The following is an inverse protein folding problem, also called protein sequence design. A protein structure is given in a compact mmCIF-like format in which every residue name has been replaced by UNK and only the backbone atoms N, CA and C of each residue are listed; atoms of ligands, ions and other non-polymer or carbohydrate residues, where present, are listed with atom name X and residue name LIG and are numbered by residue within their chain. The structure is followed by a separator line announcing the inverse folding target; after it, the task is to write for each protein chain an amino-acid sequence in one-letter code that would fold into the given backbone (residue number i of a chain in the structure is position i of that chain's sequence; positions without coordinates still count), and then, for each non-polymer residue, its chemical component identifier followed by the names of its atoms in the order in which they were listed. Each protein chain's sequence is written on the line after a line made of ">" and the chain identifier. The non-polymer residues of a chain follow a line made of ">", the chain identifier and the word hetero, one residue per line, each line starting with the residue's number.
data_IF_735751787981
#
_entry.id   IF_735751787981
#
_cell.length_a   1.000
_cell.length_b   1.000
_cell.length_c   1.000
_cell.angle_alpha   90.00
_cell.angle_beta   90.00
_cell.angle_gamma   90.00
#
_symmetry.space_group_name_H-M   'P 1'
#
loop_
_entity.id
_entity.type
_entity.pdbx_description
1 polymer ?
#
# COMPACT_ATOMS: atom_id res chain seq x y z
N UNK A 1 -11.36 0.13 -18.24
CA UNK A 1 -10.55 0.33 -16.86
C UNK A 1 -10.50 0.56 -16.01
N UNK A 2 -11.27 0.40 -14.83
CA UNK A 2 -11.10 1.06 -13.65
C UNK A 2 -9.70 1.24 -13.15
N UNK A 3 -9.61 2.56 -12.78
CA UNK A 3 -8.54 3.03 -12.01
C UNK A 3 -8.29 2.04 -10.86
N UNK A 4 -7.05 2.20 -10.47
CA UNK A 4 -6.70 1.65 -9.32
C UNK A 4 -5.13 2.33 -8.72
N UNK A 5 -5.21 2.46 -7.62
CA UNK A 5 -4.59 3.20 -6.47
C UNK A 5 -3.54 2.09 -6.06
N UNK A 6 -2.07 2.15 -6.50
CA UNK A 6 -0.89 1.40 -5.53
C UNK A 6 0.17 2.57 -5.74
N UNK A 7 0.98 2.50 -4.44
CA UNK A 7 2.78 2.93 -4.37
C UNK A 7 3.57 2.34 -5.26
N UNK A 8 3.74 3.35 -6.34
CA UNK A 8 4.64 3.08 -6.98
C UNK A 8 6.21 4.02 -6.14
N UNK A 9 7.21 2.67 -5.94
CA UNK A 9 8.51 2.72 -5.29
C UNK A 9 9.69 2.63 -6.36
N UNK A 10 10.31 4.09 -6.43
CA UNK A 10 11.77 4.18 -7.17
C UNK A 10 12.64 4.41 -6.54
N UNK A 11 13.95 3.59 -6.82
CA UNK A 11 14.19 3.62 -8.54
C UNK A 11 13.64 2.09 -8.55
N UNK A 12 13.47 0.90 -7.22
CA UNK A 12 13.14 0.01 -7.32
C UNK A 12 12.29 -0.40 -6.72
N UNK A 13 11.35 -0.61 -7.89
CA UNK A 13 9.60 -1.48 -7.36
C UNK A 13 9.98 -2.57 -7.42
N UNK A 14 10.05 -3.37 -7.97
CA UNK A 14 9.67 -5.09 -7.82
C UNK A 14 10.84 -5.38 -6.81
N UNK A 15 12.17 -5.17 -6.32
CA UNK A 15 12.65 -5.51 -5.20
C UNK A 15 12.19 -4.91 -3.77
N UNK A 16 11.59 -3.62 -3.80
CA UNK A 16 10.79 -3.04 -2.44
C UNK A 16 10.10 -3.82 -2.44
N UNK A 17 9.36 -3.78 -3.26
CA UNK A 17 8.03 -4.95 -2.91
C UNK A 17 8.14 -6.55 -2.75
N UNK A 18 9.29 -7.21 -2.92
CA UNK A 18 9.42 -8.63 -2.75
C UNK A 18 10.01 -8.43 -1.10
N UNK A 19 10.86 -7.89 -0.77
CA UNK A 19 11.81 -7.09 0.32
C UNK A 19 10.42 -7.03 1.51
N UNK A 20 9.48 -6.22 0.78
CA UNK A 20 8.59 -5.67 2.03
C UNK A 20 7.22 -7.20 2.37
N UNK A 21 7.53 -7.81 1.51
CA UNK A 21 6.69 -8.97 1.60
C UNK A 21 7.53 -10.10 2.52
N UNK A 22 8.08 -9.86 2.29
CA UNK A 22 8.96 -10.87 2.97
C UNK A 22 9.40 -10.36 4.65
N UNK A 23 9.26 -9.20 5.23
CA UNK A 23 9.44 -8.45 6.24
C UNK A 23 7.80 -8.59 7.08
N UNK A 24 6.92 -8.45 6.42
CA UNK A 24 5.57 -8.58 6.49
C UNK A 24 4.38 -9.50 6.09
N UNK A 25 4.69 -10.81 6.25
CA UNK A 25 4.13 -12.12 5.88
C UNK A 25 2.51 -11.86 5.71
N UNK A 26 2.16 -11.35 6.51
CA UNK A 26 0.76 -10.95 6.76
C UNK A 26 0.12 -9.82 5.96
N UNK A 27 0.72 -9.45 4.90
CA UNK A 27 0.27 -7.67 4.00
C UNK A 27 -0.83 -8.49 3.40
N UNK A 28 -0.93 -9.70 2.51
CA UNK A 28 -2.29 -10.46 1.77
C UNK A 28 -3.53 -10.32 2.67
N UNK A 29 -3.21 -10.88 3.71
CA UNK A 29 -4.32 -11.05 4.42
C UNK A 29 -5.14 -9.82 4.82
N UNK A 30 -4.36 -8.63 5.19
CA UNK A 30 -4.50 -7.60 5.29
C UNK A 30 -4.95 -6.85 4.45
N UNK A 31 -4.29 -6.76 3.05
CA UNK A 31 -4.98 -6.23 1.78
C UNK A 31 -6.83 -6.77 1.29
N UNK A 32 -6.52 -7.92 1.73
CA UNK A 32 -8.11 -8.51 1.48
C UNK A 32 -9.25 -7.35 2.72
N UNK A 33 -8.41 -7.80 3.74
CA UNK A 33 -9.51 -6.91 4.63
C UNK A 33 -9.83 -5.34 4.17
N UNK A 34 -8.63 -4.68 3.52
CA UNK A 34 -9.22 -3.31 2.73
C UNK A 34 -9.46 -3.76 1.52
N UNK A 35 -10.45 -4.54 0.79
CA UNK A 35 -11.03 -4.28 -0.03
C UNK A 35 -9.70 -4.32 -1.51
N UNK A 36 -8.64 -5.18 -1.37
CA UNK A 36 -7.56 -4.99 -2.58
C UNK A 36 -7.98 -6.00 -3.43
N UNK A 37 -8.11 -4.99 -5.18
CA UNK A 37 -9.09 -5.45 -6.07
C UNK A 37 -7.57 -6.32 -7.28
N UNK A 38 -6.33 -6.07 -7.15
CA UNK A 38 -5.33 -7.16 -7.34
C UNK A 38 -4.47 -6.98 -6.30
N UNK A 39 -4.28 -8.84 -6.22
CA UNK A 39 -2.96 -9.43 -5.48
C UNK A 39 -1.49 -10.09 -6.02
N UNK A 40 -2.04 -10.40 -7.31
CA UNK A 40 -1.39 -11.07 -8.12
C UNK A 40 -0.37 -10.06 -8.93
N UNK A 41 0.23 -8.95 -8.58
CA UNK A 41 0.59 -7.85 -8.82
C UNK A 41 1.78 -7.53 -7.79
N UNK A 42 2.95 -7.01 -8.44
CA UNK A 42 4.09 -7.21 -7.43
C UNK A 42 3.76 -6.26 -5.70
N UNK A 43 3.17 -5.32 -6.12
CA UNK A 43 2.54 -4.66 -5.10
C UNK A 43 0.67 -5.04 -4.99
N UNK A 44 0.19 -4.64 -4.00
CA UNK A 44 -1.72 -4.75 -3.68
C UNK A 44 -1.84 -3.24 -4.66
N UNK A 45 -3.17 -3.68 -5.43
CA UNK A 45 -4.17 -1.99 -5.79
C UNK A 45 -5.58 -2.46 -5.13
N UNK A 46 -5.78 -1.68 -5.12
CA UNK A 46 -7.40 -1.26 -4.38
C UNK A 46 -7.77 0.49 -5.01
N UNK A 47 -9.11 -0.24 -4.55
CA UNK A 47 -9.81 0.99 -5.58
C UNK A 47 -10.21 2.53 -5.09
N UNK A 48 -9.59 2.50 -4.19
CA UNK A 48 -9.50 4.08 -3.33
C UNK A 48 -8.56 3.95 -2.43
N UNK A 49 -8.02 4.91 -2.49
CA UNK A 49 -6.93 5.74 -1.99
C UNK A 49 -6.50 5.45 -0.12
N UNK A 50 -7.56 5.86 0.36
CA UNK A 50 -7.83 5.59 1.46
C UNK A 50 -7.47 3.71 2.06
N UNK A 51 -8.32 3.11 1.29
CA UNK A 51 -8.06 1.75 1.51
C UNK A 51 -6.76 1.40 1.66
N UNK A 52 -5.69 1.85 0.41
CA UNK A 52 -4.37 1.33 0.38
C UNK A 52 -3.61 2.16 1.58
N UNK A 53 -4.14 3.08 1.82
CA UNK A 53 -3.40 4.24 2.90
C UNK A 53 -3.39 2.75 4.49
N UNK A 54 -5.19 3.11 4.67
CA UNK A 54 -4.95 2.05 5.87
C UNK A 54 -4.47 1.06 5.70
N UNK A 55 -4.48 -0.10 4.44
CA UNK A 55 -3.77 -0.82 4.41
C UNK A 55 -2.11 -0.73 4.20
N UNK A 56 -1.48 -0.09 4.62
CA UNK A 56 -0.07 -0.24 4.53
C UNK A 56 -0.02 0.10 6.03
N UNK A 57 -0.93 1.06 6.91
CA UNK A 57 -0.77 1.22 7.97
C UNK A 57 -0.57 0.41 9.17
N UNK A 58 -1.88 -1.05 8.77
CA UNK A 58 -2.14 -1.45 10.10
C UNK A 58 -0.98 -2.97 9.59
N UNK A 59 -0.48 -2.94 8.13
CA UNK A 59 0.73 -4.11 7.71
C UNK A 59 2.18 -3.78 8.21
N UNK A 60 2.47 -2.29 8.48
CA UNK A 60 3.16 -2.15 8.96
C UNK A 60 3.50 -1.92 10.55
N UNK A 61 2.33 -1.70 11.17
CA UNK A 61 1.67 -2.44 12.40
C UNK A 61 2.38 -0.93 13.39
N UNK A 62 1.95 0.82 13.06
CA UNK A 62 2.86 1.62 13.54
C UNK A 62 2.66 1.97 14.96
N UNK A 63 2.90 2.89 15.63
CA UNK A 63 2.19 3.46 16.82
C UNK A 63 1.07 4.73 16.40
N UNK A 64 0.37 4.82 17.00
CA UNK A 64 -0.37 6.19 16.71
C UNK A 64 0.03 7.46 16.19
N UNK A 65 1.21 8.07 16.80
CA UNK A 65 1.81 8.97 16.43
C UNK A 65 2.44 8.90 14.75
N UNK A 66 2.83 7.49 14.52
CA UNK A 66 3.35 7.39 13.21
C UNK A 66 2.18 7.47 12.20
N UNK A 67 1.12 6.35 12.46
CA UNK A 67 -0.37 6.25 11.69
C UNK A 67 -0.53 7.94 11.50
N UNK A 68 -0.65 8.93 12.26
CA UNK A 68 -1.21 10.20 12.00
C UNK A 68 0.20 10.81 11.24
N UNK A 69 1.12 10.27 11.13
CA UNK A 69 2.30 11.23 10.49
C UNK A 69 2.38 10.48 8.51
N UNK A 70 2.01 9.06 8.88
CA UNK A 70 1.76 8.72 7.58
C UNK A 70 0.80 8.69 6.77
N UNK A 71 -0.95 9.20 7.26
CA UNK A 71 -1.77 9.58 6.64
C UNK A 71 -1.46 11.04 6.17
N UNK A 72 -0.93 11.61 6.56
CA UNK A 72 -0.37 13.08 6.41
C UNK A 72 0.31 13.34 5.09
N UNK A 73 1.28 11.75 5.07
CA UNK A 73 2.49 12.46 4.02
C UNK A 73 1.54 11.84 2.57
N UNK A 74 1.30 10.36 3.21
CA UNK A 74 0.35 9.92 2.05
C UNK A 74 -1.29 10.77 1.47
N UNK A 75 -1.56 10.99 1.93
CA UNK A 75 -2.75 12.15 1.63
C UNK A 75 -1.92 12.98 0.54
N UNK A 76 -1.09 13.77 0.70
CA UNK A 76 -0.01 14.57 -0.59
C UNK A 76 0.96 14.06 -1.33
N UNK A 77 0.79 12.26 -1.37
CA UNK A 77 1.35 12.11 -2.68
C UNK A 77 0.73 12.10 -3.63
N UNK A 78 1.05 12.81 -4.73
CA UNK A 78 -0.17 12.51 -6.15
C UNK A 78 0.14 11.04 -6.42
N UNK A 79 -0.86 10.71 -6.57
CA UNK A 79 -0.58 9.23 -7.92
C UNK A 79 -0.13 8.94 -8.76
N UNK A 80 0.80 8.90 -9.53
CA UNK A 80 0.60 9.64 -10.97
C UNK A 80 0.16 8.31 -11.64
N UNK A 81 -0.77 8.03 -12.04
CA UNK A 81 -1.32 7.18 -13.11
C UNK A 81 -0.19 7.08 -14.49
N UNK A 82 -0.15 5.76 -14.77
CA UNK A 82 0.72 5.44 -16.04
C UNK A 82 -0.78 4.94 -16.97
#
# INVERSE_FOLDING_TARGET
>A
MKESYFINILPAHMEYWVWFKKTYPHWKQVAVSHNAVALDTPCPEFNTKEDLINWLIDVVNVTEGERSLLRLVLRRLKCRYY
#
